data_IF_236590880210
#
_entry.id   IF_236590880210
#
_cell.length_a   1.000
_cell.length_b   1.000
_cell.length_c   1.000
_cell.angle_alpha   90.00
_cell.angle_beta   90.00
_cell.angle_gamma   90.00
#
_symmetry.space_group_name_H-M   'P 1'
#
loop_
_entity.id
_entity.type
_entity.pdbx_description
1 polymer ?
#
# COMPACT_ATOMS: atom_id res chain seq x y z
N UNK A 1 -1.87 -6.86 15.72
CA UNK A 1 -2.36 -7.65 14.96
C UNK A 1 -2.93 -6.20 13.64
N UNK A 2 -2.86 -6.98 12.86
CA UNK A 2 -2.08 -6.10 11.61
C UNK A 2 -3.07 -6.29 10.47
N UNK A 3 -4.14 -4.76 10.65
CA UNK A 3 -4.65 -4.75 8.78
C UNK A 3 -5.76 -4.25 8.33
N UNK A 4 -6.05 -4.08 8.81
CA UNK A 4 -7.33 -3.15 8.81
C UNK A 4 -6.54 -1.32 8.44
N UNK A 5 -7.36 -0.87 7.77
CA UNK A 5 -6.77 0.54 7.91
C UNK A 5 -6.81 1.37 9.31
N UNK A 6 -7.94 1.36 9.75
CA UNK A 6 -8.34 1.73 11.12
C UNK A 6 -7.99 1.14 12.05
N UNK A 7 -8.91 -0.46 12.06
CA UNK A 7 -9.19 -1.29 12.68
C UNK A 7 -8.41 -2.63 12.49
N UNK A 8 -7.86 -3.25 13.57
CA UNK A 8 -7.28 -4.56 13.17
C UNK A 8 -8.33 -5.96 12.50
N UNK A 9 -7.74 -6.77 11.46
CA UNK A 9 -9.16 -7.73 12.18
C UNK A 9 -9.25 -8.46 12.78
N UNK A 10 -10.71 -8.54 13.21
CA UNK A 10 -10.97 -9.63 14.32
C UNK A 10 -10.19 -11.13 14.21
N UNK A 11 -9.45 -11.60 15.27
CA UNK A 11 -8.97 -13.21 15.49
C UNK A 11 -9.40 -13.79 16.74
N UNK A 12 -9.71 -15.26 16.81
CA UNK A 12 -10.82 -15.57 18.06
C UNK A 12 -11.79 -16.04 17.48
N UNK A 13 -12.60 -15.62 16.24
CA UNK A 13 -14.01 -16.05 15.99
C UNK A 13 -13.90 -16.75 14.88
N UNK A 14 -14.82 -16.99 14.68
CA UNK A 14 -15.37 -17.93 13.83
C UNK A 14 -15.68 -17.42 12.45
N UNK A 15 -15.06 -18.51 11.59
CA UNK A 15 -14.97 -18.38 9.94
C UNK A 15 -15.92 -18.41 9.06
N UNK A 16 -16.86 -17.25 8.52
CA UNK A 16 -17.85 -17.03 8.00
C UNK A 16 -18.32 -17.69 6.98
N UNK A 17 -19.48 -18.38 7.01
CA UNK A 17 -19.90 -18.63 5.47
C UNK A 17 -19.21 -17.54 3.99
N UNK A 18 -19.72 -16.47 4.18
CA UNK A 18 -19.73 -15.76 3.60
C UNK A 18 -17.91 -15.41 3.09
N UNK A 19 -16.61 -15.83 4.17
CA UNK A 19 -15.69 -16.16 3.81
C UNK A 19 -15.22 -17.14 2.82
N UNK A 20 -15.86 -18.42 3.18
CA UNK A 20 -16.13 -19.57 2.32
C UNK A 20 -16.44 -19.37 1.10
N UNK A 21 -16.93 -18.64 1.00
CA UNK A 21 -18.10 -18.81 -0.75
C UNK A 21 -17.20 -17.91 -0.96
N UNK A 22 -16.40 -16.82 -0.69
CA UNK A 22 -15.51 -16.19 -1.67
C UNK A 22 -13.71 -16.20 -1.68
N UNK A 23 -13.56 -18.08 -1.38
CA UNK A 23 -12.43 -18.49 -1.96
C UNK A 23 -11.89 -18.19 -2.97
N UNK A 24 -10.51 -17.93 -2.63
CA UNK A 24 -9.38 -17.82 -3.73
C UNK A 24 -8.52 -19.17 -3.79
N UNK A 25 -8.98 -20.04 -4.71
CA UNK A 25 -8.10 -21.42 -4.62
C UNK A 25 -7.02 -21.49 -4.96
N UNK A 26 -6.03 -22.23 -4.71
CA UNK A 26 -4.61 -21.94 -5.15
C UNK A 26 -4.32 -23.07 -6.09
N UNK A 27 -5.22 -24.39 -6.61
CA UNK A 27 -4.96 -25.67 -7.34
C UNK A 27 -5.73 -24.93 -8.89
N UNK A 28 -7.01 -23.85 -8.69
CA UNK A 28 -7.95 -23.64 -10.22
C UNK A 28 -7.01 -22.25 -10.18
N UNK A 29 -6.85 -22.04 -11.52
CA UNK A 29 -6.97 -20.75 -12.64
C UNK A 29 -7.89 -20.12 -12.16
N UNK A 30 -8.05 -18.61 -11.76
CA UNK A 30 -9.22 -17.97 -12.75
C UNK A 30 -9.09 -17.58 -13.63
N UNK A 31 -10.29 -17.07 -13.92
CA UNK A 31 -10.46 -16.25 -15.34
C UNK A 31 -9.78 -14.43 -15.37
N UNK A 32 -8.64 -14.61 -14.91
CA UNK A 32 -8.24 -13.51 -14.94
C UNK A 32 -6.69 -13.06 -15.32
N UNK A 33 -6.12 -12.47 -15.96
CA UNK A 33 -5.09 -12.06 -16.57
C UNK A 33 -3.98 -11.82 -15.16
N UNK A 34 -3.11 -12.27 -15.01
CA UNK A 34 -2.33 -11.89 -13.71
C UNK A 34 -1.66 -10.55 -14.09
N UNK A 35 -2.21 -9.58 -12.99
CA UNK A 35 -1.40 -8.27 -12.78
C UNK A 35 -0.70 -7.83 -11.42
N UNK A 36 0.08 -6.83 -11.60
CA UNK A 36 1.02 -6.28 -10.22
C UNK A 36 -0.02 -5.06 -9.38
N UNK A 37 -0.91 -4.69 -9.98
CA UNK A 37 -1.61 -3.70 -9.30
C UNK A 37 -0.85 -2.72 -8.64
N UNK A 38 0.26 -2.59 -8.97
CA UNK A 38 1.36 -1.78 -7.84
C UNK A 38 1.51 -2.16 -6.32
N UNK A 39 1.65 -3.87 -6.55
CA UNK A 39 1.09 -4.39 -5.48
C UNK A 39 2.91 -5.31 -5.16
N UNK A 40 3.45 -5.83 -5.85
CA UNK A 40 4.70 -6.10 -6.40
C UNK A 40 5.87 -5.23 -6.03
N UNK A 41 6.48 -5.95 -4.94
CA UNK A 41 7.77 -4.92 -4.31
C UNK A 41 9.04 -5.29 -5.41
N UNK A 42 9.20 -6.77 -5.42
CA UNK A 42 10.57 -7.85 -6.20
C UNK A 42 10.25 -9.00 -6.36
N UNK A 43 10.81 -9.87 -7.32
CA UNK A 43 10.42 -10.76 -8.04
C UNK A 43 11.69 -11.75 -8.08
N UNK A 44 11.85 -12.90 -8.31
CA UNK A 44 12.61 -13.61 -8.76
C UNK A 44 12.53 -15.30 -8.52
N UNK A 45 13.44 -16.49 -8.93
CA UNK A 45 13.13 -17.19 -9.32
C UNK A 45 12.64 -17.80 -7.46
N UNK A 46 12.99 -17.37 -6.24
CA UNK A 46 13.02 -18.18 -5.62
C UNK A 46 11.79 -17.50 -4.45
N UNK A 47 11.74 -16.02 -4.59
CA UNK A 47 10.51 -15.32 -3.69
C UNK A 47 10.11 -14.15 -4.44
N UNK A 48 9.00 -13.67 -4.08
CA UNK A 48 7.76 -12.73 -4.40
C UNK A 48 7.67 -11.93 -3.36
N UNK A 49 7.69 -10.44 -3.84
CA UNK A 49 8.15 -9.96 -2.16
C UNK A 49 6.48 -8.36 -2.69
N UNK A 50 5.54 -8.91 -1.77
CA UNK A 50 4.57 -8.39 -2.02
C UNK A 50 4.08 -7.13 -0.70
N UNK A 51 3.41 -5.83 -1.58
CA UNK A 51 3.18 -4.75 -0.46
C UNK A 51 2.00 -4.91 0.63
N UNK A 52 2.01 -4.49 1.58
CA UNK A 52 0.87 -4.38 2.30
C UNK A 52 0.09 -3.22 1.99
N UNK A 53 -1.42 -3.85 2.44
CA UNK A 53 -2.33 -2.89 2.01
C UNK A 53 -2.24 -1.65 3.31
N UNK A 54 -1.91 -0.94 4.02
CA UNK A 54 -1.56 0.29 4.51
C UNK A 54 -0.22 1.42 3.49
N UNK A 55 0.59 0.51 2.72
CA UNK A 55 1.51 1.51 2.25
C UNK A 55 1.12 2.66 1.21
N UNK A 56 -0.27 1.99 0.42
CA UNK A 56 -0.89 3.42 0.00
C UNK A 56 -1.25 4.65 0.42
N UNK A 57 -1.61 4.50 1.88
CA UNK A 57 -2.64 5.73 2.51
C UNK A 57 -2.11 5.98 3.63
N UNK A 58 -0.61 5.69 3.34
CA UNK A 58 0.28 5.98 4.93
C UNK A 58 0.21 7.41 4.64
N UNK A 59 0.66 8.55 6.01
CA UNK A 59 0.55 9.68 5.84
C UNK A 59 -0.84 10.60 5.56
N UNK A 60 -2.00 9.51 5.61
CA UNK A 60 -3.22 10.12 4.93
C UNK A 60 -4.13 10.75 6.10
N UNK A 61 -3.94 10.01 7.22
CA UNK A 61 -4.53 10.22 8.48
C UNK A 61 -3.73 11.35 9.23
N UNK A 62 -2.27 11.39 9.15
CA UNK A 62 -1.50 12.34 9.69
C UNK A 62 -2.39 13.60 8.75
N UNK A 63 -2.35 13.88 7.72
CA UNK A 63 -2.59 14.88 6.33
C UNK A 63 -4.04 15.37 6.80
N UNK A 64 -5.05 14.52 7.40
CA UNK A 64 -6.33 14.95 7.39
C UNK A 64 -6.41 15.16 8.95
N UNK A 65 -5.76 15.06 9.55
CA UNK A 65 -5.36 15.76 11.29
C UNK A 65 -4.89 16.74 11.10
N UNK A 66 -3.88 16.98 10.44
CA UNK A 66 -3.34 18.39 9.85
C UNK A 66 -4.05 19.39 9.36
N UNK A 67 -4.83 19.40 8.33
CA UNK A 67 -5.86 19.78 7.97
C UNK A 67 -7.19 20.38 8.41
N UNK A 68 -7.66 19.21 9.04
CA UNK A 68 -8.89 19.96 9.89
C UNK A 68 -8.30 20.83 11.23
N UNK A 69 -6.85 20.39 11.86
CA UNK A 69 -6.74 21.34 12.94
C UNK A 69 -5.93 22.59 12.54
N UNK A 70 -5.64 23.10 10.80
CA UNK A 70 -5.59 24.13 10.25
C UNK A 70 -6.48 25.23 10.13
N UNK A 71 -7.48 24.06 9.60
CA UNK A 71 -8.79 25.19 9.13
C UNK A 71 -9.43 25.63 10.30
N UNK A 72 -9.71 24.45 11.17
CA UNK A 72 -10.18 24.66 12.48
C UNK A 72 -10.01 25.87 13.07
N UNK A 73 -8.16 26.03 13.53
CA UNK A 73 -7.57 27.25 13.88
C UNK A 73 -7.43 29.00 12.91
N UNK A 74 -7.72 28.85 11.48
CA UNK A 74 -8.30 29.99 10.77
C UNK A 74 -9.74 30.05 11.05
N UNK A 75 -10.72 29.19 11.39
CA UNK A 75 -11.98 29.84 11.58
C UNK A 75 -11.70 30.21 13.22
N UNK A 76 -11.60 29.98 13.93
CA UNK A 76 -11.34 30.08 15.04
C UNK A 76 -10.52 31.69 15.33
N UNK A 77 -9.75 31.93 14.87
CA UNK A 77 -9.02 32.83 14.83
C UNK A 77 -10.02 34.41 14.02
N UNK A 78 -10.57 33.98 12.95
CA UNK A 78 -11.58 34.83 12.36
C UNK A 78 -12.88 35.06 13.12
N UNK A 79 -13.20 34.09 13.75
CA UNK A 79 -14.44 33.98 14.63
C UNK A 79 -14.64 35.05 16.00
N UNK A 80 -13.01 34.57 16.33
CA UNK A 80 -12.61 36.06 17.33
C UNK A 80 -12.49 37.37 17.47
N UNK A 81 -11.69 37.13 16.13
CA UNK A 81 -11.41 38.61 15.62
C UNK A 81 -12.67 39.30 15.43
N UNK A 82 -14.00 38.56 14.75
CA UNK A 82 -14.75 39.00 14.46
C UNK A 82 -16.08 39.49 15.65
N UNK A 83 -16.21 38.66 16.32
CA UNK A 83 -17.17 38.46 17.62
C UNK A 83 -16.41 38.97 18.81
N UNK A 84 -15.42 39.04 19.15
CA UNK A 84 -15.03 39.84 20.68
C UNK A 84 -14.98 41.46 20.56
N UNK A 85 -15.43 42.31 21.58
CA UNK A 85 -15.73 43.33 21.77
C UNK A 85 -14.64 44.27 22.11
N UNK A 86 -13.94 45.14 21.17
CA UNK A 86 -12.87 45.91 21.04
C UNK A 86 -12.97 46.66 22.80
N UNK A 87 -13.73 46.42 23.54
CA UNK A 87 -13.34 47.04 25.06
C UNK A 87 -13.55 45.79 26.11
N UNK A 88 -13.72 44.67 25.92
CA UNK A 88 -13.84 43.71 26.56
C UNK A 88 -12.53 43.79 28.08
N UNK A 89 -12.86 43.67 29.11
CA UNK A 89 -11.75 43.37 29.89
C UNK A 89 -10.65 42.34 29.92
N UNK A 90 -9.33 42.32 30.00
CA UNK A 90 -8.93 41.07 29.48
C UNK A 90 -9.14 39.58 29.79
N UNK A 91 -9.73 40.12 31.36
CA UNK A 91 -10.25 38.72 32.08
C UNK A 91 -11.56 38.71 32.47
N UNK A 92 -12.06 39.08 31.03
CA UNK A 92 -13.60 38.90 31.38
C UNK A 92 -14.10 37.38 31.02
N UNK A 93 -15.01 37.12 31.30
CA UNK A 93 -15.39 35.93 31.29
C UNK A 93 -15.47 35.51 29.31
N UNK A 94 -15.76 36.38 28.82
CA UNK A 94 -15.50 36.07 27.10
C UNK A 94 -14.47 35.37 26.97
N UNK A 95 -13.08 36.27 27.32
CA UNK A 95 -12.02 36.07 26.86
C UNK A 95 -11.33 34.70 27.60
N UNK A 96 -12.40 34.54 28.50
CA UNK A 96 -11.56 33.08 29.38
C UNK A 96 -12.54 31.96 28.49
N UNK A 97 -13.46 32.16 28.32
CA UNK A 97 -14.51 31.36 27.11
C UNK A 97 -13.70 31.21 25.68
N UNK A 98 -13.42 32.19 25.44
CA UNK A 98 -12.88 32.40 24.45
C UNK A 98 -11.36 31.57 23.67
N UNK A 99 -10.78 31.68 25.51
CA UNK A 99 -9.78 30.91 25.25
C UNK A 99 -9.76 29.67 25.36
N UNK A 100 -10.47 28.87 26.13
CA UNK A 100 -11.30 27.62 26.27
C UNK A 100 -11.77 27.07 24.98
N UNK A 101 -12.29 27.90 24.47
CA UNK A 101 -13.17 27.24 22.93
C UNK A 101 -11.55 27.17 22.12
N UNK A 102 -10.93 28.02 22.04
CA UNK A 102 -9.62 28.27 21.32
C UNK A 102 -8.38 26.74 21.69
N UNK A 103 -8.06 26.66 23.10
CA UNK A 103 -7.44 25.92 23.38
C UNK A 103 -7.62 24.44 23.48
N UNK A 104 -9.12 23.97 23.76
CA UNK A 104 -9.68 22.87 23.65
C UNK A 104 -9.81 21.99 22.24
N UNK A 105 -9.82 22.45 21.53
CA UNK A 105 -8.99 21.52 19.58
C UNK A 105 -8.17 21.61 19.53
N UNK A 106 -7.31 22.14 19.98
CA UNK A 106 -5.94 21.99 19.75
C UNK A 106 -5.18 21.11 20.54
N UNK A 107 -5.73 21.26 22.36
CA UNK A 107 -5.52 19.76 23.19
C UNK A 107 -5.88 18.42 22.60
N UNK A 108 -7.35 18.81 22.22
CA UNK A 108 -7.68 17.59 21.41
C UNK A 108 -6.75 16.69 20.14
N UNK A 109 -7.09 17.68 19.58
CA UNK A 109 -6.41 17.47 17.80
C UNK A 109 -4.45 17.37 18.62
N UNK A 110 -3.66 17.61 19.42
CA UNK A 110 -2.75 16.96 19.53
C UNK A 110 -2.50 15.46 20.45
N UNK A 111 -4.08 15.56 21.37
CA UNK A 111 -3.79 14.00 21.87
C UNK A 111 -4.50 13.08 21.25
N UNK A 112 -5.14 13.09 19.71
CA UNK A 112 -5.73 12.55 19.09
C UNK A 112 -4.38 12.31 18.15
N UNK A 113 -3.66 13.03 17.62
CA UNK A 113 -2.52 13.13 17.45
C UNK A 113 -1.36 12.23 17.77
N UNK A 114 -1.06 12.61 18.95
CA UNK A 114 -0.28 11.88 20.07
C UNK A 114 -0.44 10.58 19.86
N UNK A 115 -1.72 10.04 19.81
CA UNK A 115 -2.82 8.41 19.62
C UNK A 115 -2.11 7.74 18.48
N UNK A 116 -2.28 8.63 17.50
CA UNK A 116 -2.34 8.04 15.98
C UNK A 116 -1.29 8.40 15.07
N UNK A 117 0.12 9.49 15.81
CA UNK A 117 1.29 9.25 15.04
C UNK A 117 2.52 8.20 15.49
N UNK A 118 2.23 7.01 16.70
CA UNK A 118 2.91 6.15 16.90
C UNK A 118 2.61 5.00 15.89
N UNK A 119 1.15 5.08 14.79
CA UNK A 119 0.88 4.29 13.65
C UNK A 119 1.44 4.48 12.35
N UNK A 120 2.00 5.42 12.19
CA UNK A 120 2.93 6.12 10.98
C UNK A 120 4.14 6.46 11.18
N UNK A 121 4.41 7.39 12.51
CA UNK A 121 5.87 7.55 12.53
C UNK A 121 6.67 6.60 12.93
N UNK A 122 8.00 6.78 12.83
CA UNK A 122 8.75 5.49 13.59
C UNK A 122 8.80 4.13 13.48
N UNK A 123 8.16 3.84 12.19
CA UNK A 123 8.33 2.50 12.01
C UNK A 123 8.82 2.13 10.75
N UNK A 124 8.07 1.04 10.09
CA UNK A 124 8.93 0.42 8.99
C UNK A 124 7.98 1.29 8.03
N UNK A 125 9.17 1.60 6.41
CA UNK A 125 7.90 2.55 5.53
C UNK A 125 6.98 1.89 4.76
N UNK A 126 7.16 0.13 5.23
CA UNK A 126 6.16 -0.94 4.74
C UNK A 126 6.10 -1.76 5.41
N UNK A 127 5.66 -2.96 5.12
CA UNK A 127 5.51 -4.26 5.37
C UNK A 127 5.39 -5.08 4.85
N UNK A 128 6.92 -6.07 3.93
CA UNK A 128 6.32 -6.89 2.96
C UNK A 128 5.89 -8.13 3.31
N UNK A 129 5.23 -9.07 2.58
CA UNK A 129 4.97 -10.52 2.41
C UNK A 129 5.32 -10.99 1.53
N UNK A 130 6.08 -12.06 1.69
CA UNK A 130 7.65 -12.42 1.09
C UNK A 130 6.57 -14.11 0.83
N UNK A 131 6.47 -14.75 -0.09
CA UNK A 131 5.79 -16.17 -0.71
C UNK A 131 7.45 -16.50 -1.37
N UNK A 132 7.95 -17.33 -0.60
CA UNK A 132 8.67 -17.72 -1.14
C UNK A 132 8.35 -19.59 -2.13
N UNK A 133 8.35 -19.51 -3.40
CA UNK A 133 7.87 -20.85 -4.14
C UNK A 133 8.71 -22.09 -3.63
N UNK A 134 10.64 -21.91 -3.18
CA UNK A 134 11.18 -23.51 -3.15
C UNK A 134 10.88 -24.28 -1.76
N UNK A 135 10.86 -23.10 -0.45
CA UNK A 135 10.07 -23.50 0.28
C UNK A 135 8.70 -23.55 0.63
N UNK A 136 7.91 -23.41 0.22
CA UNK A 136 6.52 -22.97 0.02
C UNK A 136 5.97 -22.80 1.66
N UNK A 137 6.55 -21.53 1.98
CA UNK A 137 6.28 -20.84 2.50
C UNK A 137 5.84 -19.20 2.58
N UNK A 138 5.23 -18.72 3.15
CA UNK A 138 4.76 -16.88 3.74
C UNK A 138 5.26 -16.61 4.94
N UNK A 139 6.06 -15.75 4.75
CA UNK A 139 6.84 -14.47 5.62
C UNK A 139 6.17 -13.25 5.71
N UNK A 140 4.94 -13.10 6.31
CA UNK A 140 4.43 -11.69 6.85
C UNK A 140 5.30 -10.81 7.91
N UNK A 141 6.00 -9.93 7.30
CA UNK A 141 6.67 -8.93 8.21
C UNK A 141 5.65 -8.31 9.17
N UNK A 142 5.67 -8.20 10.14
CA UNK A 142 4.77 -7.41 11.43
C UNK A 142 6.05 -6.55 12.39
N UNK A 143 5.51 -5.71 12.88
CA UNK A 143 5.93 -5.06 14.15
C UNK A 143 5.85 -6.22 15.73
N UNK A 144 6.45 -6.03 16.36
CA UNK A 144 6.73 -6.74 17.51
C UNK A 144 5.14 -6.38 18.19
N UNK A 145 4.92 -5.37 18.41
CA UNK A 145 3.70 -5.18 18.95
C UNK A 145 2.29 -5.83 18.42
N UNK A 146 2.50 -6.12 17.36
CA UNK A 146 1.43 -6.80 16.30
C UNK A 146 1.34 -7.94 15.66
N UNK A 147 2.69 -8.85 16.82
CA UNK A 147 2.91 -10.54 16.76
C UNK A 147 4.52 -10.72 16.29
N UNK A 148 4.99 -9.72 15.51
CA UNK A 148 5.84 -10.05 15.02
C UNK A 148 6.14 -10.74 13.75
N UNK A 149 7.34 -11.43 13.28
CA UNK A 149 6.96 -12.09 12.06
C UNK A 149 6.49 -13.07 12.01
N UNK A 150 5.45 -13.01 11.10
CA UNK A 150 4.70 -14.44 10.82
C UNK A 150 5.30 -15.55 9.83
N UNK A 151 5.55 -16.54 10.10
CA UNK A 151 5.89 -17.61 9.29
C UNK A 151 4.97 -18.70 9.12
N UNK A 152 3.99 -19.37 7.82
CA UNK A 152 3.15 -19.88 7.55
C UNK A 152 3.61 -20.87 6.24
N UNK A 153 3.51 -22.03 6.21
CA UNK A 153 3.09 -22.93 5.25
C UNK A 153 2.28 -22.09 4.12
N UNK A 154 2.14 -21.93 3.05
CA UNK A 154 1.54 -21.55 2.16
C UNK A 154 0.12 -22.69 1.99
N UNK A 155 0.47 -23.89 2.04
CA UNK A 155 -0.53 -24.73 2.01
C UNK A 155 -1.71 -25.07 2.79
N UNK A 156 -1.22 -24.25 4.11
CA UNK A 156 -2.22 -23.99 5.32
C UNK A 156 -3.11 -22.82 5.40
N UNK A 157 -2.65 -22.14 4.64
CA UNK A 157 -3.45 -20.44 4.59
C UNK A 157 -4.45 -20.54 3.70
N UNK A 158 -5.71 -20.43 4.04
CA UNK A 158 -6.72 -19.88 3.67
C UNK A 158 -6.98 -18.45 2.90
N UNK A 159 -7.27 -18.79 1.62
CA UNK A 159 -7.36 -17.33 1.09
C UNK A 159 -8.67 -16.81 0.15
N UNK A 160 -8.99 -15.85 0.64
CA UNK A 160 -10.17 -15.28 0.19
C UNK A 160 -10.48 -13.77 -0.01
N UNK A 161 -11.40 -13.29 -0.69
CA UNK A 161 -11.27 -11.63 -1.12
C UNK A 161 -12.16 -11.56 0.21
N UNK A 162 -11.42 -10.51 1.04
CA UNK A 162 -12.09 -10.02 2.07
C UNK A 162 -12.46 -8.86 1.54
N UNK A 163 -13.47 -8.38 2.35
CA UNK A 163 -14.41 -6.88 2.73
C UNK A 163 -14.16 -6.43 3.92
N UNK A 164 -13.78 -4.40 3.28
CA UNK A 164 -13.01 -3.65 4.91
C UNK A 164 -14.18 -3.95 5.40
N UNK A 165 -13.70 -4.20 6.92
CA UNK A 165 -14.39 -3.89 7.80
C UNK A 165 -15.44 -2.40 8.21
N UNK A 166 -14.57 -1.02 7.98
CA UNK A 166 -15.33 0.32 7.79
C UNK A 166 -15.56 0.25 6.79
N UNK A 167 -15.00 0.26 6.20
CA UNK A 167 -15.34 0.26 4.02
C UNK A 167 -15.88 -0.68 3.51
N UNK A 168 -17.18 -1.40 3.77
CA UNK A 168 -17.66 -2.68 2.98
C UNK A 168 -17.49 -2.58 1.74
N UNK A 169 -17.36 -1.44 0.96
CA UNK A 169 -17.47 -1.72 -0.82
C UNK A 169 -15.51 -2.36 -1.00
N UNK A 170 -14.65 -1.74 0.02
CA UNK A 170 -12.84 -2.00 -0.66
C UNK A 170 -13.09 -3.46 -0.07
N UNK A 171 -12.51 -4.34 -1.23
CA UNK A 171 -12.22 -5.65 -1.11
C UNK A 171 -10.76 -5.68 -1.30
N UNK A 172 -10.40 -6.82 -0.67
CA UNK A 172 -8.83 -7.42 -0.59
C UNK A 172 -8.35 -8.42 -0.17
N UNK A 173 -7.08 -9.15 -0.71
CA UNK A 173 -6.78 -10.45 -0.93
C UNK A 173 -6.89 -10.45 0.86
N UNK A 174 -7.16 -11.86 1.42
CA UNK A 174 -6.91 -12.01 2.65
C UNK A 174 -7.00 -13.19 3.32
N UNK A 175 -5.64 -13.50 3.82
CA UNK A 175 -5.29 -15.04 4.21
C UNK A 175 -5.60 -15.20 5.54
N UNK A 176 -6.43 -16.03 6.01
CA UNK A 176 -6.47 -16.95 7.21
C UNK A 176 -5.49 -18.08 7.57
N UNK A 177 -5.29 -17.75 8.57
CA UNK A 177 -4.34 -19.02 9.40
C UNK A 177 -6.37 -19.91 10.45
N UNK A 178 -6.39 -20.92 9.76
CA UNK A 178 -7.52 -21.79 10.52
C UNK A 178 -7.22 -22.36 11.32
N UNK A 179 -7.40 -22.80 12.82
CA UNK A 179 -7.80 -23.70 13.73
C UNK A 179 -8.88 -24.58 14.24
N UNK A 180 -9.25 -25.46 13.20
CA UNK A 180 -10.64 -26.00 12.51
C UNK A 180 -11.53 -24.62 11.93
N UNK A 181 -12.35 -24.18 12.57
CA UNK A 181 -13.14 -23.44 12.38
C UNK A 181 -13.02 -21.88 12.69
N UNK A 182 -11.99 -21.17 13.43
CA UNK A 182 -11.58 -20.36 14.24
C UNK A 182 -10.62 -20.01 13.46
N UNK A 183 -10.80 -18.45 13.33
CA UNK A 183 -9.68 -18.01 12.80
C UNK A 183 -8.55 -17.53 13.95
N UNK A 184 -7.33 -18.10 13.99
CA UNK A 184 -6.20 -18.41 14.57
C UNK A 184 -5.04 -16.85 14.23
N UNK A 185 -5.23 -16.68 13.28
CA UNK A 185 -3.93 -15.31 12.42
C UNK A 185 -4.76 -14.99 11.02
N UNK A 186 -4.61 -13.78 10.87
CA UNK A 186 -5.03 -12.80 9.91
C UNK A 186 -3.99 -12.22 9.07
N UNK A 187 -3.93 -12.07 7.64
CA UNK A 187 -3.00 -11.05 7.31
C UNK A 187 -3.79 -10.53 5.68
N UNK A 188 -3.73 -9.04 5.39
CA UNK A 188 -4.16 -9.25 3.93
C UNK A 188 -2.57 -8.43 3.39
N UNK A 189 -2.87 -8.46 1.86
CA UNK A 189 -1.65 -8.29 0.90
C UNK A 189 -2.50 -7.23 -0.28
N UNK A 190 -1.71 -6.40 -0.71
CA UNK A 190 -1.58 -5.59 -1.70
C UNK A 190 -2.39 -4.42 -1.76
N UNK A 191 -2.92 -3.86 -2.51
CA UNK A 191 -3.87 -2.88 -2.09
C UNK A 191 -5.67 -3.00 -2.50
N UNK A 192 -6.13 -2.68 -1.57
CA UNK A 192 -7.74 -2.68 -1.79
C UNK A 192 -8.27 -2.00 -3.09
N UNK A 193 -9.30 -2.90 -3.45
CA UNK A 193 -10.13 -2.03 -4.50
C UNK A 193 -11.44 -2.26 -4.39
N UNK A 194 -12.39 -1.74 -5.36
CA UNK A 194 -13.66 -1.42 -4.98
C UNK A 194 -14.46 -2.60 -6.03
N UNK A 195 -13.86 -3.00 -6.72
CA UNK A 195 -14.33 -4.03 -7.13
C UNK A 195 -13.29 -5.76 -6.97
N UNK A 196 -14.14 -6.73 -7.97
CA UNK A 196 -13.66 -8.45 -7.52
C UNK A 196 -12.31 -8.30 -8.68
N UNK A 197 -12.40 -7.71 -9.43
CA UNK A 197 -11.45 -8.06 -10.76
C UNK A 197 -10.47 -7.45 -10.72
N UNK A 198 -9.78 -6.38 -9.92
CA UNK A 198 -8.25 -6.12 -9.79
C UNK A 198 -8.06 -7.29 -8.65
N UNK A 199 -8.58 -7.25 -7.83
CA UNK A 199 -8.55 -8.81 -6.84
C UNK A 199 -7.60 -9.90 -7.31
N UNK A 200 -8.90 -10.61 -7.64
CA UNK A 200 -8.38 -11.97 -8.80
C UNK A 200 -7.20 -12.05 -9.33
N UNK A 201 -7.04 -10.54 -10.44
CA UNK A 201 -6.06 -10.08 -10.76
C UNK A 201 -4.79 -10.34 -9.98
N UNK A 202 -4.60 -9.42 -9.12
CA UNK A 202 -3.47 -9.99 -7.99
C UNK A 202 -3.35 -10.99 -7.57
N UNK A 203 -4.45 -11.93 -7.09
CA UNK A 203 -4.38 -13.38 -7.03
C UNK A 203 -3.63 -14.24 -7.94
N UNK A 204 -4.24 -14.53 -9.20
CA UNK A 204 -3.88 -14.69 -10.26
C UNK A 204 -1.97 -14.77 -10.42
N UNK A 205 -1.70 -13.56 -10.24
CA UNK A 205 -0.43 -13.66 -10.60
C UNK A 205 0.29 -14.07 -8.97
N UNK A 206 -0.34 -14.30 -7.78
CA UNK A 206 0.54 -14.99 -6.74
C UNK A 206 0.60 -16.27 -6.90
N UNK A 207 -0.63 -16.96 -7.32
CA UNK A 207 -1.17 -18.31 -7.66
C UNK A 207 0.15 -18.35 -8.83
N UNK A 208 0.07 -17.88 -9.81
CA UNK A 208 0.63 -18.57 -10.99
C UNK A 208 2.21 -18.63 -10.43
N UNK A 209 2.59 -17.43 -9.93
CA UNK A 209 4.13 -17.61 -9.53
C UNK A 209 4.45 -18.39 -8.04
N UNK A 210 3.42 -18.72 -7.29
CA UNK A 210 3.67 -19.87 -6.78
C UNK A 210 3.59 -21.29 -7.08
N UNK A 211 2.26 -21.68 -8.00
CA UNK A 211 2.04 -23.02 -8.40
C UNK A 211 3.06 -23.08 -9.47
N UNK A 212 2.86 -22.11 -10.84
CA UNK A 212 3.50 -22.61 -12.26
C UNK A 212 4.90 -21.86 -12.36
N UNK A 213 5.10 -20.65 -11.76
CA UNK A 213 6.23 -20.25 -11.98
C UNK A 213 6.53 -18.74 -12.44
N UNK A 214 8.07 -18.38 -11.56
CA UNK A 214 8.28 -16.95 -12.51
C UNK A 214 7.90 -16.41 -13.73
N UNK A 215 8.36 -17.22 -14.76
CA UNK A 215 7.61 -17.91 -16.25
C UNK A 215 6.27 -16.85 -16.64
N UNK A 216 5.22 -18.19 -15.79
CA UNK A 216 4.14 -18.12 -15.52
C UNK A 216 3.16 -16.64 -15.46
N UNK A 217 3.89 -15.93 -15.23
CA UNK A 217 3.19 -14.53 -14.47
C UNK A 217 3.33 -13.23 -15.24
N UNK A 218 4.10 -13.67 -16.89
CA UNK A 218 3.88 -12.37 -17.55
C UNK A 218 4.05 -13.07 -18.59
N UNK A 219 2.83 -12.73 -19.60
CA UNK A 219 2.61 -13.24 -21.17
C UNK A 219 3.60 -12.67 -21.93
N UNK A 220 4.17 -11.57 -21.74
CA UNK A 220 4.90 -10.94 -23.01
C UNK A 220 6.31 -10.12 -22.36
N UNK A 221 7.31 -10.05 -22.37
CA UNK A 221 8.73 -9.87 -21.88
C UNK A 221 8.43 -8.19 -21.56
N UNK A 222 7.84 -7.35 -22.29
CA UNK A 222 7.22 -5.97 -21.76
C UNK A 222 6.74 -6.45 -20.70
N UNK A 223 6.04 -6.92 -20.12
CA UNK A 223 5.37 -6.78 -18.96
C UNK A 223 6.40 -7.23 -17.49
N UNK A 224 7.46 -7.65 -17.86
CA UNK A 224 8.52 -8.23 -16.88
C UNK A 224 9.61 -6.69 -16.50
N UNK A 225 8.68 -6.10 -15.58
CA UNK A 225 9.63 -5.17 -14.36
C UNK A 225 7.99 -4.79 -13.13
N UNK A 226 8.68 -4.15 -12.65
CA UNK A 226 8.25 -4.22 -11.06
C UNK A 226 7.63 -2.60 -11.52
N UNK A 227 6.16 -2.29 -11.07
CA UNK A 227 5.52 -1.36 -11.40
C UNK A 227 5.56 0.06 -10.06
N UNK A 228 5.63 -0.90 -9.02
CA UNK A 228 5.91 -0.38 -7.69
C UNK A 228 7.12 0.42 -7.34
N UNK A 229 7.52 1.50 -6.72
CA UNK A 229 8.50 2.12 -6.12
C UNK A 229 8.14 2.26 -5.03
N UNK A 230 8.85 1.91 -3.75
CA UNK A 230 8.77 1.67 -2.06
C UNK A 230 9.72 2.71 -1.57
N UNK A 231 10.36 3.57 -2.34
CA UNK A 231 11.70 4.33 -2.37
C UNK A 231 10.84 5.81 -1.55
N UNK A 232 11.50 6.15 -0.26
CA UNK A 232 11.32 6.97 0.67
C UNK A 232 11.39 8.38 -0.47
N UNK A 233 11.24 8.70 -1.78
CA UNK A 233 11.99 9.81 -2.76
C UNK A 233 10.29 10.98 -2.33
N UNK A 234 10.83 12.03 -2.36
CA UNK A 234 9.50 12.95 -2.55
C UNK A 234 8.75 12.85 -3.93
N UNK A 235 9.64 12.76 -5.23
CA UNK A 235 8.82 12.04 -6.14
C UNK A 235 7.87 11.03 -6.23
N UNK A 236 7.99 10.25 -5.20
CA UNK A 236 6.87 8.97 -5.05
C UNK A 236 5.74 9.26 -4.14
N UNK A 237 6.66 10.63 -2.83
CA UNK A 237 5.11 10.78 -1.92
C UNK A 237 4.28 12.17 -2.74
N UNK A 238 4.46 12.59 -4.06
CA UNK A 238 3.64 13.69 -5.03
C UNK A 238 3.15 12.91 -5.85
N UNK A 239 3.69 12.01 -6.48
CA UNK A 239 2.81 10.91 -7.46
C UNK A 239 1.55 10.23 -6.57
N UNK A 240 2.03 9.67 -5.45
CA UNK A 240 1.05 9.10 -4.85
C UNK A 240 0.07 9.87 -4.63
N UNK A 241 -0.04 11.22 -4.18
CA UNK A 241 -0.66 11.98 -3.63
C UNK A 241 -1.66 12.13 -4.85
N UNK A 242 -1.31 12.61 -6.28
CA UNK A 242 -2.04 12.97 -7.27
C UNK A 242 -2.85 12.00 -7.64
N UNK A 243 -2.36 10.40 -7.53
CA UNK A 243 -3.10 9.08 -7.73
C UNK A 243 -4.37 9.18 -6.65
N UNK A 244 -3.98 9.42 -5.31
CA UNK A 244 -4.95 9.60 -4.39
C UNK A 244 -5.94 10.25 -4.71
N UNK A 245 -5.45 11.21 -5.18
CA UNK A 245 -6.72 12.64 -5.17
C UNK A 245 -7.09 12.74 -6.81
N UNK A 246 -7.24 11.61 -7.66
CA UNK A 246 -7.44 11.18 -9.08
C UNK A 246 -7.66 12.67 -10.03
N UNK A 247 -6.38 13.78 -9.73
CA UNK A 247 -6.01 15.02 -10.05
C UNK A 247 -5.17 14.91 -11.27
N UNK A 248 -5.97 13.86 -12.23
CA UNK A 248 -5.73 13.91 -13.66
C UNK A 248 -5.40 15.32 -14.88
N UNK A 249 -6.02 16.27 -14.24
CA UNK A 249 -5.94 17.54 -15.35
C UNK A 249 -5.85 18.12 -14.72
N UNK A 250 -4.71 19.62 -15.44
CA UNK A 250 -4.30 20.81 -14.55
C UNK A 250 -4.90 21.74 -13.58
N UNK A 251 -6.56 21.59 -13.56
CA UNK A 251 -7.37 22.69 -12.80
C UNK A 251 -7.57 21.67 -11.71
N UNK A 252 -8.01 20.20 -11.43
CA UNK A 252 -7.91 19.45 -10.22
C UNK A 252 -6.73 19.43 -10.22
N UNK A 253 -5.45 19.39 -10.20
CA UNK A 253 -4.17 19.90 -9.17
C UNK A 253 -3.78 20.93 -8.57
N UNK A 254 -4.39 22.21 -9.22
CA UNK A 254 -4.56 23.71 -8.77
C UNK A 254 -5.36 23.51 -8.04
N UNK A 255 -6.62 22.81 -7.81
CA UNK A 255 -7.99 23.10 -6.82
C UNK A 255 -7.76 22.06 -5.81
N UNK A 256 -6.66 21.11 -6.23
CA UNK A 256 -6.52 20.31 -4.56
C UNK A 256 -5.15 20.44 -4.53
N UNK A 257 -4.24 21.28 -4.30
CA UNK A 257 -3.32 21.87 -4.45
C UNK A 257 -2.84 21.83 -2.59
N UNK A 258 -3.48 22.38 -2.07
CA UNK A 258 -3.74 22.29 -0.31
C UNK A 258 -3.75 21.29 -0.06
N UNK A 259 -4.22 20.28 -0.26
CA UNK A 259 -4.28 19.00 -0.07
C UNK A 259 -3.41 18.07 -0.09
N UNK A 260 -3.21 18.19 -1.75
CA UNK A 260 -1.57 16.89 -2.84
C UNK A 260 -0.81 17.72 -1.66
N UNK A 261 -0.33 18.89 -1.78
CA UNK A 261 1.02 19.39 -1.26
C UNK A 261 1.04 19.00 0.39
N UNK A 262 0.39 19.22 1.29
CA UNK A 262 0.01 18.76 2.27
C UNK A 262 0.56 17.32 2.32
N UNK A 263 -0.24 16.47 1.38
CA UNK A 263 -0.11 15.07 1.74
C UNK A 263 0.84 14.41 1.21
N UNK A 264 1.72 15.48 0.29
CA UNK A 264 3.52 14.57 -0.06
C UNK A 264 4.25 15.34 0.87
N UNK A 265 4.10 16.10 1.93
CA UNK A 265 4.89 16.76 2.30
C UNK A 265 4.74 16.16 4.07
N UNK A 266 3.96 15.39 4.61
CA UNK A 266 3.13 14.85 5.90
C UNK A 266 3.89 13.36 5.21
N UNK A 267 3.65 12.44 3.66
CA UNK A 267 4.07 11.20 3.67
C UNK A 267 5.35 11.26 3.42
N UNK A 268 6.18 12.60 3.12
CA UNK A 268 7.55 12.09 2.93
C UNK A 268 7.88 12.09 4.12
N UNK A 269 7.78 13.29 5.52
CA UNK A 269 7.93 13.02 6.66
C UNK A 269 8.29 11.92 7.35
N UNK A 270 6.81 10.99 7.04
CA UNK A 270 6.49 9.97 7.61
C UNK A 270 7.56 8.91 7.36
N UNK A 271 7.45 8.63 6.14
CA UNK A 271 8.57 7.85 5.25
C UNK A 271 10.24 8.69 5.75
N UNK A 272 10.76 9.56 5.71
CA UNK A 272 11.99 9.84 6.72
C UNK A 272 12.35 9.59 7.78
N UNK A 273 11.41 8.98 8.54
CA UNK A 273 11.30 9.01 10.00
C UNK A 273 11.60 7.38 10.34
N UNK A 274 10.48 6.76 9.12
CA UNK A 274 10.45 5.45 9.19
C UNK A 274 12.54 4.54 8.91
N UNK A 275 11.94 3.16 9.31
CA UNK A 275 12.85 1.88 8.76
C UNK A 275 12.62 1.31 7.87
N UNK A 276 13.71 1.17 7.03
CA UNK A 276 13.61 -0.39 5.70
C UNK A 276 13.18 -1.29 6.58
N UNK A 277 12.22 -1.92 5.97
CA UNK A 277 11.98 -3.28 6.59
C UNK A 277 13.22 -4.48 6.15
N UNK A 278 13.35 -4.98 7.25
CA UNK A 278 14.45 -6.30 7.38
C UNK A 278 14.17 -7.33 7.64
N UNK A 279 14.08 -8.35 6.60
CA UNK A 279 14.01 -9.78 7.32
C UNK A 279 14.80 -10.55 8.36
N UNK A 280 14.81 -11.21 9.08
CA UNK A 280 15.57 -11.45 10.08
C UNK A 280 16.59 -13.14 9.05
N UNK A 281 18.19 -12.85 9.71
CA UNK A 281 18.80 -13.67 8.78
C UNK A 281 18.51 -15.29 8.34
N UNK A 282 17.54 -15.63 9.42
CA UNK A 282 16.91 -17.09 9.49
C UNK A 282 16.07 -17.12 7.90
N UNK A 283 15.59 -16.05 7.77
CA UNK A 283 14.45 -15.50 6.42
C UNK A 283 15.57 -15.52 5.49
N UNK A 284 16.49 -14.50 5.24
CA UNK A 284 17.06 -14.60 4.24
C UNK A 284 17.88 -15.64 4.18
N UNK A 285 18.42 -16.37 4.68
CA UNK A 285 19.21 -17.68 4.90
C UNK A 285 17.81 -18.79 4.15
N UNK A 286 17.12 -18.72 3.94
CA UNK A 286 15.84 -19.80 3.12
C UNK A 286 15.70 -18.94 1.66
N UNK A 287 15.74 -17.65 1.71
CA UNK A 287 15.31 -16.77 0.69
C UNK A 287 16.56 -16.31 -0.28
N UNK A 288 17.62 -17.08 0.04
CA UNK A 288 18.71 -17.27 -1.32
C UNK A 288 18.55 -17.06 -2.65
N UNK A 289 18.88 -15.75 -3.39
CA UNK A 289 18.58 -16.01 -4.74
C UNK A 289 19.84 -16.63 -5.62
N UNK A 290 19.38 -16.83 -6.44
CA UNK A 290 20.74 -17.76 -7.02
C UNK A 290 21.64 -16.67 -7.95
N UNK A 291 22.98 -17.05 -8.27
CA UNK A 291 23.88 -15.89 -8.90
C UNK A 291 23.20 -15.72 -10.54
N UNK A 292 22.71 -14.66 -11.07
CA UNK A 292 22.19 -14.21 -12.49
C UNK A 292 20.80 -15.07 -12.57
N UNK A 293 20.02 -15.24 -11.73
CA UNK A 293 18.62 -15.42 -11.62
C UNK A 293 18.04 -14.29 -13.22
N UNK A 294 17.61 -15.18 -14.06
CA UNK A 294 17.10 -14.55 -14.89
C UNK A 294 15.62 -13.97 -14.92
N UNK A 295 15.01 -13.81 -13.81
CA UNK A 295 13.75 -13.73 -13.53
C UNK A 295 13.74 -12.41 -12.26
N UNK A 296 14.89 -11.91 -11.84
CA UNK A 296 15.05 -10.74 -11.36
C UNK A 296 14.58 -9.61 -12.25
N UNK A 297 13.26 -9.02 -11.63
CA UNK A 297 12.82 -8.09 -13.06
C UNK A 297 13.45 -6.50 -12.09
N UNK A 298 13.31 -5.54 -13.37
CA UNK A 298 14.16 -3.99 -12.60
C UNK A 298 13.57 -3.82 -12.10
N UNK A 299 13.60 -3.00 -11.03
CA UNK A 299 12.72 -2.15 -10.06
C UNK A 299 13.11 -0.38 -10.14
N UNK A 300 12.04 -0.04 -10.45
CA UNK A 300 11.82 1.70 -10.88
C UNK A 300 12.41 2.12 -9.60
N UNK A 301 13.54 3.44 -9.94
CA UNK A 301 13.63 4.62 -8.68
C UNK A 301 12.16 5.55 -8.16
N UNK A 302 11.04 5.18 -9.29
CA UNK A 302 10.13 6.24 -9.13
C UNK A 302 8.61 5.16 -9.69
N UNK A 303 7.49 5.19 -9.08
CA UNK A 303 6.29 4.87 -9.60
C UNK A 303 6.13 5.56 -11.21
N UNK A 304 5.92 4.64 -11.75
CA UNK A 304 5.53 4.58 -13.44
C UNK A 304 6.81 5.20 -14.27
N UNK A 305 7.93 4.60 -13.62
CA UNK A 305 9.12 5.59 -14.41
C UNK A 305 9.46 4.75 -15.42
N UNK A 306 9.52 3.52 -15.85
CA UNK A 306 9.45 2.67 -16.91
C UNK A 306 8.56 2.78 -18.04
N UNK A 307 7.19 2.79 -17.59
CA UNK A 307 6.19 3.35 -18.82
C UNK A 307 6.59 4.98 -19.45
N UNK A 308 7.36 5.66 -18.54
CA UNK A 308 7.72 6.72 -19.60
C UNK A 308 8.97 7.74 -20.22
N UNK A 309 10.03 6.39 -19.57
CA UNK A 309 11.52 6.48 -20.09
C UNK A 309 11.87 5.41 -21.12
N UNK A 310 10.91 4.17 -20.79
CA UNK A 310 11.33 3.19 -22.48
C UNK A 310 10.20 3.72 -22.66
N UNK A 311 10.71 3.49 -24.91
CA UNK A 311 10.53 3.73 -26.04
C UNK A 311 9.49 2.73 -26.12
N UNK A 312 7.98 3.16 -26.20
CA UNK A 312 7.28 2.26 -27.19
C UNK A 312 6.23 1.43 -25.47
N UNK A 313 6.66 1.87 -24.25
CA UNK A 313 6.42 1.12 -23.18
C UNK A 313 4.80 1.52 -22.93
N UNK A 314 4.78 3.10 -22.93
CA UNK A 314 3.38 3.39 -22.77
C UNK A 314 2.67 3.30 -23.87
N UNK A 315 3.15 3.33 -25.00
CA UNK A 315 1.65 2.60 -25.83
C UNK A 315 1.55 1.40 -25.97
N UNK A 316 2.35 0.35 -25.72
CA UNK A 316 2.24 -1.01 -25.29
C UNK A 316 0.86 -1.14 -23.93
N UNK A 317 1.08 -0.23 -22.91
CA UNK A 317 0.47 -0.13 -21.91
C UNK A 317 -1.19 0.23 -21.87
N UNK A 318 -1.09 1.53 -23.18
CA UNK A 318 -2.88 2.12 -23.19
C UNK A 318 -3.08 1.28 -24.46
N UNK A 319 -2.54 0.49 -24.88
CA UNK A 319 -2.85 -0.41 -25.86
C UNK A 319 -3.42 -2.12 -25.27
N UNK A 320 -3.04 -2.68 -24.13
CA UNK A 320 -3.32 -3.54 -23.42
C UNK A 320 -4.41 -3.22 -22.48
N UNK A 321 -4.30 -1.87 -21.83
CA UNK A 321 -5.41 -1.60 -21.22
C UNK A 321 -6.67 -1.53 -22.18
N UNK A 322 -6.47 -1.44 -23.15
CA UNK A 322 -7.98 -1.01 -24.59
C UNK A 322 -8.57 -2.47 -24.72
N UNK A 323 -7.74 -4.17 -24.68
CA UNK A 323 -7.42 -4.74 -24.73
C UNK A 323 -7.15 -5.41 -26.31
N UNK A 324 -6.38 -4.21 -26.88
CA UNK A 324 -5.68 -4.22 -28.39
C UNK A 324 -4.40 -5.70 -27.84
N UNK A 325 -3.94 -6.89 -28.64
CA UNK A 325 -3.59 -7.80 -29.21
C UNK A 325 -2.00 -6.76 -29.42
N UNK A 326 -0.58 -6.85 -28.88
CA UNK A 326 0.06 -6.51 -29.24
C UNK A 326 1.22 -6.93 -30.25
N UNK A 327 1.32 -6.46 -31.70
CA UNK A 327 1.83 -7.28 -32.90
C UNK A 327 3.39 -7.88 -32.17
N UNK A 328 3.44 -8.72 -32.86
CA UNK A 328 4.54 -9.93 -32.89
C UNK A 328 5.78 -9.15 -32.65
N UNK A 329 6.17 -7.95 -33.06
CA UNK A 329 7.22 -7.72 -33.44
C UNK A 329 7.87 -6.03 -32.11
N UNK A 330 7.17 -5.92 -31.37
CA UNK A 330 7.61 -5.37 -30.15
C UNK A 330 8.62 -5.74 -29.72
N UNK A 331 10.05 -4.94 -29.55
CA UNK A 331 11.07 -5.46 -28.92
C UNK A 331 11.34 -6.22 -27.50
N UNK A 332 11.74 -7.47 -27.45
CA UNK A 332 10.98 -8.87 -26.75
C UNK A 332 11.99 -8.80 -25.34
N UNK A 333 12.88 -7.97 -24.73
CA UNK A 333 13.40 -7.99 -23.75
C UNK A 333 13.83 -6.68 -22.91
N UNK A 334 13.20 -6.20 -22.09
CA UNK A 334 13.41 -5.05 -21.40
C UNK A 334 14.44 -5.66 -20.10
N UNK A 335 14.57 -6.61 -19.66
CA UNK A 335 15.76 -6.63 -19.36
C UNK A 335 16.75 -6.62 -20.00
N UNK A 336 17.43 -7.29 -21.11
CA UNK A 336 18.53 -6.56 -21.90
C UNK A 336 18.93 -5.35 -21.93
N UNK A 337 17.25 -4.05 -22.10
CA UNK A 337 17.48 -2.82 -22.27
C UNK A 337 17.54 -2.06 -21.01
N UNK A 338 17.73 -2.87 -19.16
CA UNK A 338 17.89 -2.56 -18.32
C UNK A 338 19.17 -2.68 -17.74
N UNK A 339 19.56 -3.38 -18.40
CA UNK A 339 21.24 -3.93 -17.91
C UNK A 339 21.75 -2.90 -17.69
N UNK A 340 22.03 -2.08 -17.79
CA UNK A 340 22.97 -0.83 -17.26
C UNK A 340 22.07 0.47 -16.38
N UNK A 341 20.88 0.32 -16.19
CA UNK A 341 20.16 1.37 -15.33
C UNK A 341 20.16 1.06 -13.63
N UNK A 342 20.96 0.16 -13.20
CA UNK A 342 21.50 0.01 -11.66
C UNK A 342 23.06 0.85 -11.37
N UNK A 343 23.23 1.23 -12.47
CA UNK A 343 25.08 1.47 -12.45
C UNK A 343 25.25 3.04 -12.56
N UNK A 344 24.28 3.42 -12.26
CA UNK A 344 24.50 5.26 -12.02
C UNK A 344 24.22 5.65 -10.84
#
# INVERSE_FOLDING_TARGET
MYTGWLKSFKVGREFTPEERSAELHKACSIDAAPAQRLGLISINSTFVDWIDRRFLYRGMLNTSVFLIGAFGFIWLFLFLATSLPDNAPLFSLVYIFALFVTISPFAASFFLYALWLRREFFCHVYYPIRFNRKTRKIYVFREKRDGGLLIVPWDKVFFHIGRGTDMKFLRDIRGEILDGEIVKDTFALGHCAERDEPVKEMWEFIRRYMEEGPEAVAEHPLDKYVELSVAPTWKNCLISAVGFTNATTPFKRVLLFPFIGTFTVVRWLVFKSCKQPVFPPEVEAECQVEPNDPHIWPIPNSIGEFVTTVPGLMAYAMRKAQGIKTPPDVPGDLASQFKDWGKK
#
